data_IF_313238775034
#
_entry.id   IF_313238775034
#
_cell.length_a   1.000
_cell.length_b   1.000
_cell.length_c   1.000
_cell.angle_alpha   90.00
_cell.angle_beta   90.00
_cell.angle_gamma   90.00
#
_symmetry.space_group_name_H-M   'P 1'
#
loop_
_entity.id
_entity.type
_entity.pdbx_description
1 polymer ?
#
# COMPACT_ATOMS: atom_id res chain seq x y z
N UNK A 1 64.26 65.12 7.80
CA UNK A 1 63.21 66.21 7.16
C UNK A 1 62.27 65.19 6.74
N UNK A 2 61.17 65.08 7.00
CA UNK A 2 60.02 65.03 6.31
C UNK A 2 59.05 63.78 5.84
N UNK A 3 58.50 63.36 7.31
CA UNK A 3 57.51 62.19 7.11
C UNK A 3 56.56 62.07 5.84
N UNK A 4 56.24 60.80 5.78
CA UNK A 4 55.57 60.58 4.98
C UNK A 4 54.67 59.60 5.53
N UNK A 5 53.28 59.83 5.75
CA UNK A 5 51.88 58.53 6.89
C UNK A 5 51.92 58.14 5.17
N UNK A 6 52.05 57.05 5.42
CA UNK A 6 50.94 55.95 4.54
C UNK A 6 49.40 55.69 5.50
N UNK A 7 48.43 56.16 5.03
CA UNK A 7 47.42 55.03 5.73
C UNK A 7 46.80 54.22 4.84
N UNK A 8 46.60 52.88 5.11
CA UNK A 8 46.35 51.88 4.94
C UNK A 8 44.92 51.70 5.30
N UNK A 9 43.89 51.39 4.38
CA UNK A 9 43.18 50.94 4.18
C UNK A 9 42.27 50.14 4.19
N UNK A 10 41.86 49.49 5.68
CA UNK A 10 41.65 48.52 5.70
C UNK A 10 39.91 47.80 5.07
N UNK A 11 40.61 47.17 3.87
CA UNK A 11 39.07 47.08 3.20
C UNK A 11 38.40 46.01 4.04
N UNK A 12 37.30 45.82 5.15
CA UNK A 12 36.34 44.78 5.52
C UNK A 12 35.55 44.09 4.44
N UNK A 13 35.92 42.60 4.27
CA UNK A 13 35.00 41.94 3.36
C UNK A 13 34.03 41.41 4.15
N UNK A 14 32.55 42.20 4.68
CA UNK A 14 31.93 41.27 5.71
C UNK A 14 31.13 40.02 4.28
N UNK A 15 32.05 38.57 4.48
CA UNK A 15 31.40 37.35 4.17
C UNK A 15 30.22 36.95 4.49
N UNK A 16 29.54 37.34 3.44
CA UNK A 16 27.76 37.10 3.79
C UNK A 16 28.16 35.48 3.57
N UNK A 17 27.89 34.52 4.50
CA UNK A 17 27.48 32.87 4.99
C UNK A 17 26.14 32.96 4.61
N UNK A 18 25.85 32.74 3.13
CA UNK A 18 24.82 32.16 2.44
C UNK A 18 24.41 30.68 3.35
N UNK A 19 23.53 30.38 4.16
CA UNK A 19 23.32 29.36 4.76
C UNK A 19 21.91 29.30 3.42
N UNK A 20 22.69 28.00 2.73
CA UNK A 20 21.29 27.55 1.92
C UNK A 20 20.72 26.56 3.23
N UNK A 21 19.38 27.40 2.90
CA UNK A 21 18.61 26.32 4.18
C UNK A 21 17.93 25.23 3.12
N UNK A 22 18.43 24.30 3.11
CA UNK A 22 18.10 22.98 1.94
C UNK A 22 16.92 22.68 3.06
N UNK A 23 15.20 23.16 2.40
CA UNK A 23 13.80 22.73 2.89
C UNK A 23 13.96 21.34 2.70
N UNK A 24 14.31 20.60 3.58
CA UNK A 24 14.09 18.80 3.22
C UNK A 24 12.65 18.72 3.64
N UNK A 25 12.07 18.95 2.01
CA UNK A 25 10.65 18.38 2.78
C UNK A 25 10.56 16.79 2.82
N UNK A 26 10.47 17.08 3.92
CA UNK A 26 9.80 15.44 4.46
C UNK A 26 8.53 15.91 4.25
N UNK A 27 8.04 14.71 2.84
CA UNK A 27 7.00 14.17 2.93
C UNK A 27 6.56 13.74 4.25
N UNK A 28 6.00 14.12 5.28
CA UNK A 28 5.39 13.18 6.41
C UNK A 28 4.40 11.92 5.67
N UNK A 29 4.70 10.77 5.19
CA UNK A 29 4.12 9.95 4.97
C UNK A 29 2.79 9.68 6.11
N UNK A 30 1.33 10.28 6.18
CA UNK A 30 0.48 9.92 6.58
C UNK A 30 0.64 8.05 7.01
N UNK A 31 0.71 8.03 8.24
CA UNK A 31 0.79 6.72 8.61
C UNK A 31 -0.50 6.01 8.05
N UNK A 32 -0.13 4.85 7.65
CA UNK A 32 -1.57 4.10 7.16
C UNK A 32 -2.26 3.91 8.19
N UNK A 33 -3.47 4.12 7.83
CA UNK A 33 -4.52 3.72 8.83
C UNK A 33 -5.12 2.36 9.13
N UNK A 34 -5.15 1.79 9.49
CA UNK A 34 -5.77 0.04 9.90
C UNK A 34 -6.69 0.49 10.53
N UNK A 35 -7.45 1.45 10.75
CA UNK A 35 -8.73 1.22 11.31
C UNK A 35 -9.73 1.50 10.79
N UNK A 36 -11.13 0.34 11.26
CA UNK A 36 -12.02 0.40 10.07
C UNK A 36 -13.10 1.80 9.95
N UNK A 37 -13.49 1.79 8.75
CA UNK A 37 -14.42 3.04 8.53
C UNK A 37 -15.82 2.27 8.82
N UNK A 38 -15.99 0.94 8.89
CA UNK A 38 -17.38 0.75 8.95
C UNK A 38 -17.40 -0.20 9.79
N UNK A 39 -18.26 -0.70 10.49
CA UNK A 39 -18.20 -1.72 11.91
C UNK A 39 -20.07 -2.41 12.07
N UNK A 40 -20.12 -3.73 11.42
CA UNK A 40 -21.62 -3.87 11.98
C UNK A 40 -21.27 -5.66 12.50
N UNK A 41 -22.30 -5.92 12.54
CA UNK A 41 -22.95 -7.53 12.43
C UNK A 41 -22.04 -8.20 11.62
N UNK A 42 -22.02 -7.57 10.06
CA UNK A 42 -21.50 -8.33 9.00
C UNK A 42 -20.24 -8.58 9.52
N UNK A 43 -19.38 -7.50 9.81
CA UNK A 43 -17.71 -7.25 9.83
C UNK A 43 -17.56 -5.84 9.77
N UNK A 44 -16.01 -5.67 9.65
CA UNK A 44 -15.21 -4.33 9.38
C UNK A 44 -14.99 -4.47 8.09
N UNK A 45 -14.70 -3.12 7.67
CA UNK A 45 -14.83 -2.52 6.26
C UNK A 45 -13.48 -1.17 6.56
N UNK A 46 -12.33 -1.56 5.85
CA UNK A 46 -11.24 -1.08 5.71
C UNK A 46 -10.90 -0.20 4.54
N UNK A 47 -10.50 0.82 4.01
CA UNK A 47 -10.52 1.75 3.20
C UNK A 47 -11.90 2.81 3.09
N UNK A 48 -12.39 2.59 1.80
CA UNK A 48 -13.59 3.24 1.65
C UNK A 48 -14.51 1.83 1.76
N UNK A 49 -15.69 3.48 2.10
CA UNK A 49 -17.00 2.24 2.42
C UNK A 49 -17.47 1.79 1.23
N UNK A 50 -17.71 0.77 1.47
CA UNK A 50 -18.65 -0.78 0.56
C UNK A 50 -20.07 -0.17 -0.41
N UNK A 51 -19.81 0.51 -1.80
CA UNK A 51 -20.83 0.83 -2.41
C UNK A 51 -22.42 -0.11 -2.12
N UNK A 52 -23.40 0.43 -2.38
CA UNK A 52 -25.17 0.17 -1.74
C UNK A 52 -25.33 -0.96 -3.14
N UNK A 53 -24.81 -0.77 -4.09
CA UNK A 53 -24.87 -1.50 -5.11
C UNK A 53 -23.52 -2.73 -5.65
N UNK A 54 -22.96 -2.79 -4.47
CA UNK A 54 -21.43 -3.82 -4.94
C UNK A 54 -21.91 -4.99 -5.09
N UNK A 55 -21.54 -5.62 -6.63
CA UNK A 55 -21.74 -6.30 -6.72
C UNK A 55 -21.43 -7.84 -6.26
N UNK A 56 -22.42 -9.20 -6.61
CA UNK A 56 -22.10 -9.91 -5.49
C UNK A 56 -20.81 -10.86 -5.78
N UNK A 57 -20.09 -11.29 -4.78
CA UNK A 57 -18.57 -11.26 -4.73
C UNK A 57 -18.68 -13.03 -5.51
N UNK A 58 -17.33 -12.89 -6.11
CA UNK A 58 -16.61 -13.69 -7.09
C UNK A 58 -15.54 -14.55 -5.95
N UNK A 59 -15.81 -15.93 -6.21
CA UNK A 59 -14.73 -16.42 -5.12
C UNK A 59 -13.72 -16.55 -5.85
N UNK A 60 -12.28 -15.60 -5.27
CA UNK A 60 -10.92 -15.73 -6.29
C UNK A 60 -10.59 -16.45 -7.05
N UNK A 61 -10.41 -17.88 -6.63
CA UNK A 61 -10.16 -18.98 -7.38
C UNK A 61 -10.95 -19.44 -8.88
N UNK A 62 -12.13 -19.49 -8.66
CA UNK A 62 -12.98 -19.09 -10.06
C UNK A 62 -12.43 -17.92 -10.68
N UNK A 63 -12.33 -16.34 -10.21
CA UNK A 63 -11.83 -15.56 -11.13
C UNK A 63 -10.76 -15.38 -11.54
N UNK A 64 -9.72 -16.39 -11.08
CA UNK A 64 -8.38 -16.31 -11.41
C UNK A 64 -8.67 -17.68 -12.68
N UNK A 65 -9.24 -18.52 -12.60
CA UNK A 65 -9.76 -19.92 -13.72
C UNK A 65 -10.23 -19.09 -14.92
N UNK A 66 -10.93 -18.27 -14.71
CA UNK A 66 -11.85 -17.07 -15.47
C UNK A 66 -11.25 -15.40 -15.50
N UNK A 67 -9.71 -15.69 -15.62
CA UNK A 67 -8.95 -14.34 -14.92
C UNK A 67 -9.76 -13.02 -16.39
N UNK A 68 -9.52 -13.56 -17.90
CA UNK A 68 -9.70 -12.78 -19.14
C UNK A 68 -11.29 -12.17 -18.79
N UNK A 69 -12.14 -12.36 -17.90
CA UNK A 69 -13.49 -11.82 -17.96
C UNK A 69 -13.34 -10.61 -16.63
N UNK A 70 -12.83 -11.08 -16.36
CA UNK A 70 -12.98 -9.97 -15.00
C UNK A 70 -11.56 -8.90 -14.95
N UNK A 71 -10.44 -9.34 -15.29
CA UNK A 71 -9.56 -8.78 -15.72
C UNK A 71 -9.94 -6.88 -15.97
N UNK A 72 -8.49 -5.79 -15.43
CA UNK A 72 -8.93 -4.49 -15.59
C UNK A 72 -10.60 -4.18 -15.45
N UNK A 73 -11.40 -5.17 -14.33
CA UNK A 73 -12.85 -4.57 -14.33
C UNK A 73 -12.87 -4.49 -12.84
N UNK A 74 -13.75 -3.42 -12.09
CA UNK A 74 -14.08 -3.10 -10.99
C UNK A 74 -14.77 -4.29 -10.50
N UNK A 75 -14.88 -4.73 -9.36
CA UNK A 75 -15.25 -5.79 -9.02
C UNK A 75 -14.87 -6.53 -7.47
N UNK A 76 -16.06 -7.35 -6.78
CA UNK A 76 -15.72 -7.89 -5.28
C UNK A 76 -15.40 -9.28 -5.57
N UNK A 77 -14.49 -9.37 -4.70
CA UNK A 77 -13.45 -11.04 -4.67
C UNK A 77 -13.72 -11.49 -3.38
N UNK A 78 -14.32 -12.94 -3.10
CA UNK A 78 -14.36 -13.49 -1.77
C UNK A 78 -13.04 -14.25 -1.99
N UNK A 79 -12.68 -14.67 -0.70
CA UNK A 79 -11.78 -15.83 -0.37
C UNK A 79 -11.06 -15.71 0.79
N UNK A 80 -10.26 -16.16 1.41
CA UNK A 80 -9.44 -16.61 2.59
C UNK A 80 -8.15 -15.77 2.50
N UNK A 81 -8.00 -14.88 3.86
CA UNK A 81 -6.81 -13.60 3.87
C UNK A 81 -5.78 -15.00 4.61
N UNK A 82 -4.57 -15.43 3.71
CA UNK A 82 -3.39 -16.38 4.32
C UNK A 82 -2.13 -15.29 4.64
N UNK A 83 -1.74 -14.21 4.28
CA UNK A 83 -0.35 -13.75 4.48
C UNK A 83 -1.26 -12.14 4.30
N UNK A 84 -0.52 -11.27 5.19
CA UNK A 84 -0.63 -9.92 6.09
C UNK A 84 1.17 -9.27 6.01
N UNK A 85 1.16 -8.43 5.42
CA UNK A 85 2.63 -7.26 5.14
C UNK A 85 2.44 -6.65 6.91
N UNK A 86 3.36 -7.14 7.25
CA UNK A 86 3.81 -7.82 8.43
C UNK A 86 4.55 -5.96 9.20
N UNK A 87 4.73 -5.41 8.14
CA UNK A 87 5.24 -4.15 8.20
C UNK A 87 4.30 -3.07 8.48
N UNK A 88 2.92 -2.89 7.71
CA UNK A 88 2.15 -1.68 8.22
C UNK A 88 0.64 -2.59 7.53
N UNK A 89 0.50 -3.87 7.36
CA UNK A 89 -0.97 -4.61 6.83
C UNK A 89 -1.14 -3.76 5.45
N UNK A 90 -0.56 -3.11 4.76
CA UNK A 90 -0.63 -2.67 3.76
C UNK A 90 -0.31 -3.78 2.41
N UNK A 91 -0.54 -4.93 2.29
CA UNK A 91 -0.76 -5.89 1.07
C UNK A 91 -1.52 -7.22 2.06
N UNK A 92 -1.88 -7.58 1.19
CA UNK A 92 -2.85 -9.24 1.45
C UNK A 92 -2.40 -10.38 1.06
N UNK A 93 -2.60 -11.45 1.10
CA UNK A 93 -3.07 -12.29 0.00
C UNK A 93 -4.43 -13.18 0.10
N UNK A 94 -5.11 -12.59 -1.21
CA UNK A 94 -6.50 -13.76 -0.60
C UNK A 94 -6.49 -15.21 -1.25
N UNK A 95 -6.38 -16.27 -0.86
CA UNK A 95 -6.51 -17.64 -1.33
C UNK A 95 -7.89 -18.07 -1.46
N UNK A 96 -7.95 -19.07 -2.45
CA UNK A 96 -9.18 -19.27 -3.39
C UNK A 96 -9.06 -20.64 -2.75
N UNK A 97 -10.74 -21.50 -2.66
CA UNK A 97 -10.71 -23.13 -2.83
C UNK A 97 -10.15 -23.78 -3.30
N UNK A 98 -9.49 -23.55 -4.58
CA UNK A 98 -8.32 -24.40 -5.63
C UNK A 98 -7.16 -24.24 -5.57
N UNK A 99 -6.70 -23.33 -4.48
CA UNK A 99 -5.54 -22.97 -4.17
C UNK A 99 -4.85 -22.04 -5.18
N UNK A 100 -5.69 -21.29 -6.02
CA UNK A 100 -5.38 -20.05 -6.60
C UNK A 100 -5.32 -18.45 -5.81
N UNK A 101 -4.68 -17.56 -6.08
CA UNK A 101 -4.33 -16.43 -4.74
C UNK A 101 -4.46 -15.07 -5.69
N UNK A 102 -4.62 -14.14 -5.50
CA UNK A 102 -4.32 -12.84 -5.79
C UNK A 102 -3.45 -11.83 -4.39
N UNK A 103 -3.07 -11.49 -4.75
CA UNK A 103 -2.25 -10.03 -3.73
C UNK A 103 -2.86 -8.89 -3.90
N UNK A 104 -3.52 -8.91 -2.81
CA UNK A 104 -4.38 -7.55 -2.59
C UNK A 104 -3.30 -6.36 -2.37
N UNK A 105 -3.23 -5.26 -2.96
CA UNK A 105 -2.52 -4.02 -2.43
C UNK A 105 -3.79 -2.96 -1.65
N UNK A 106 -3.19 -2.02 -1.36
CA UNK A 106 -4.41 -1.12 -0.57
C UNK A 106 -4.03 0.34 -1.04
N UNK A 107 -4.64 0.14 -2.54
CA UNK A 107 -4.72 1.47 -3.44
C UNK A 107 -3.37 2.51 -3.16
N UNK A 108 -2.63 2.50 -3.31
CA UNK A 108 -1.47 3.41 -3.30
C UNK A 108 -1.20 3.65 -2.04
N UNK A 109 -1.10 2.40 -1.32
CA UNK A 109 -1.25 2.88 0.34
C UNK A 109 -1.89 3.70 1.36
N UNK A 110 -3.18 3.83 0.49
CA UNK A 110 -4.63 4.81 1.09
C UNK A 110 -4.74 4.55 2.54
N UNK A 111 -4.70 3.29 3.02
CA UNK A 111 -5.21 2.47 4.08
C UNK A 111 -4.32 0.79 4.11
N UNK A 112 -4.78 0.59 5.53
CA UNK A 112 -4.08 -1.06 5.95
C UNK A 112 -5.22 -1.86 6.43
N UNK A 113 -4.53 -3.16 6.65
CA UNK A 113 -5.78 -4.04 7.56
C UNK A 113 -4.70 -4.23 9.06
N UNK A 114 -5.44 -4.81 9.87
CA UNK A 114 -4.89 -5.09 11.21
C UNK A 114 -3.57 -6.70 10.99
N UNK A 115 -2.39 -6.29 11.24
CA UNK A 115 -2.14 -7.34 10.94
C UNK A 115 -1.74 -8.95 11.22
N UNK A 116 -2.78 -9.19 12.50
CA UNK A 116 -2.91 -10.09 12.37
C UNK A 116 -4.33 -10.62 11.69
N UNK A 117 -5.01 -10.35 10.86
CA UNK A 117 -6.20 -10.52 10.01
C UNK A 117 -5.79 -11.82 9.13
N UNK A 118 -6.85 -12.46 9.34
CA UNK A 118 -7.14 -14.00 8.14
C UNK A 118 -8.16 -14.45 8.76
N UNK A 119 -8.09 -15.17 7.98
CA UNK A 119 -9.90 -15.77 7.51
C UNK A 119 -10.24 -15.38 6.37
N UNK A 120 -11.98 -15.32 6.60
CA UNK A 120 -12.34 -15.04 5.12
C UNK A 120 -12.61 -13.78 5.00
N UNK A 121 -12.81 -12.92 3.80
CA UNK A 121 -12.66 -11.57 3.08
C UNK A 121 -13.33 -11.33 2.42
N UNK A 122 -13.62 -10.22 1.92
CA UNK A 122 -14.21 -9.68 0.38
C UNK A 122 -13.63 -8.58 0.11
N UNK A 123 -13.35 -8.40 -0.72
CA UNK A 123 -12.07 -7.23 -1.12
C UNK A 123 -12.93 -6.89 -2.43
N UNK A 124 -13.32 -5.52 -2.38
CA UNK A 124 -14.06 -4.72 -3.21
C UNK A 124 -12.78 -3.99 -3.80
N UNK A 125 -12.71 -3.99 -5.55
CA UNK A 125 -11.30 -3.73 -6.30
C UNK A 125 -11.48 -4.03 -7.37
N UNK A 126 -10.27 -3.58 -8.29
CA UNK A 126 -10.05 -3.99 -9.87
C UNK A 126 -8.92 -5.35 -9.71
N UNK A 127 -9.28 -6.40 -10.77
CA UNK A 127 -8.42 -7.59 -10.40
C UNK A 127 -7.43 -7.00 -11.71
N UNK A 128 -6.45 -7.54 -11.59
CA UNK A 128 -5.25 -7.14 -12.74
C UNK A 128 -4.43 -8.08 -12.16
N UNK A 129 -2.88 -8.16 -13.29
CA UNK A 129 -1.89 -8.42 -13.11
C UNK A 129 -0.18 -8.09 -13.02
N UNK A 130 0.23 -8.50 -12.12
CA UNK A 130 1.64 -8.13 -11.61
C UNK A 130 2.67 -8.74 -12.16
N UNK A 131 3.43 -8.01 -12.79
CA UNK A 131 4.87 -8.61 -13.74
C UNK A 131 6.00 -8.02 -12.04
N UNK A 132 6.37 -8.71 -11.34
CA UNK A 132 7.39 -8.40 -10.66
C UNK A 132 9.38 -8.19 -10.90
N UNK A 133 9.92 -7.35 -10.45
CA UNK A 133 10.97 -7.16 -10.62
C UNK A 133 11.85 -8.38 -9.27
N UNK A 134 12.86 -8.54 -9.30
CA UNK A 134 13.72 -9.38 -8.44
C UNK A 134 13.80 -8.33 -6.96
N UNK A 135 14.15 -7.40 -7.08
CA UNK A 135 14.08 -6.02 -6.32
C UNK A 135 12.28 -5.93 -4.93
N UNK A 136 11.61 -5.92 -6.11
CA UNK A 136 10.19 -5.83 -5.47
C UNK A 136 10.01 -7.47 -4.87
N UNK A 137 10.39 -8.47 -5.59
CA UNK A 137 10.10 -9.63 -4.77
C UNK A 137 10.88 -9.85 -3.65
N UNK A 138 11.82 -9.75 -3.39
CA UNK A 138 12.73 -9.39 -2.37
C UNK A 138 12.43 -8.36 -1.56
N UNK A 139 11.61 -7.35 -1.18
CA UNK A 139 10.94 -6.53 -0.75
C UNK A 139 10.22 -7.19 -0.22
N UNK A 140 8.80 -7.76 -1.14
CA UNK A 140 7.72 -8.23 -0.56
C UNK A 140 8.05 -9.43 0.55
N UNK A 141 9.22 -10.40 0.59
CA UNK A 141 10.23 -11.53 1.20
C UNK A 141 9.87 -10.95 2.57
N UNK A 142 11.03 -9.25 2.38
CA UNK A 142 11.02 -8.63 3.61
C UNK A 142 9.86 -8.24 4.58
N UNK A 143 8.96 -7.85 3.81
CA UNK A 143 7.68 -8.19 4.43
C UNK A 143 6.95 -8.94 5.14
N UNK A 144 7.52 -10.20 4.91
CA UNK A 144 6.93 -11.23 5.44
C UNK A 144 6.34 -12.08 4.44
N UNK A 145 6.20 -11.75 3.06
CA UNK A 145 5.96 -12.72 2.37
C UNK A 145 6.72 -14.07 2.06
N UNK A 146 5.56 -15.04 2.23
CA UNK A 146 6.01 -16.29 1.93
C UNK A 146 6.31 -16.95 0.26
N UNK A 147 5.10 -16.71 -0.08
CA UNK A 147 4.45 -17.26 -1.75
C UNK A 147 4.54 -16.08 -2.53
N UNK A 148 5.82 -15.49 -3.05
CA UNK A 148 6.03 -14.39 -4.26
C UNK A 148 6.28 -15.19 -5.52
N UNK A 149 5.20 -14.92 -6.26
CA UNK A 149 6.03 -15.24 -7.62
C UNK A 149 5.95 -14.18 -8.34
N UNK A 150 7.03 -14.07 -9.59
CA UNK A 150 7.39 -13.09 -10.66
C UNK A 150 6.16 -12.33 -11.05
N UNK A 151 5.29 -13.13 -11.48
CA UNK A 151 4.27 -13.17 -12.29
C UNK A 151 2.81 -13.70 -11.24
N UNK A 152 1.60 -12.76 -10.94
CA UNK A 152 0.28 -12.98 -9.98
C UNK A 152 -0.37 -12.23 -10.19
N UNK A 153 -1.91 -12.84 -9.58
CA UNK A 153 -3.20 -12.10 -10.04
C UNK A 153 -3.13 -10.97 -8.97
N UNK A 154 -3.31 -9.70 -9.26
CA UNK A 154 -3.44 -8.47 -8.29
C UNK A 154 -4.69 -7.56 -7.88
N UNK A 155 -5.13 -7.48 -6.68
CA UNK A 155 -6.29 -6.41 -6.86
C UNK A 155 -6.06 -5.68 -6.08
N UNK A 156 -6.15 -4.32 -6.90
CA UNK A 156 -5.63 -3.02 -6.37
C UNK A 156 -7.38 -2.75 -5.50
N UNK A 157 -7.18 -2.63 -4.03
CA UNK A 157 -8.11 -2.61 -3.71
C UNK A 157 -8.77 -1.44 -3.13
N UNK A 158 -10.18 -0.82 -2.85
CA UNK A 158 -10.72 -0.19 -2.39
C UNK A 158 -11.25 0.00 -1.29
N UNK A 159 -11.08 -1.21 -0.81
CA UNK A 159 -12.27 -1.87 -0.01
C UNK A 159 -11.61 -3.26 1.01
N UNK A 160 -11.49 -3.65 1.76
CA UNK A 160 -11.82 -5.14 2.61
C UNK A 160 -12.63 -5.09 3.63
N UNK A 161 -13.43 -6.30 3.49
CA UNK A 161 -14.32 -6.15 4.61
C UNK A 161 -13.80 -7.98 4.82
N UNK A 162 -13.67 -7.74 6.63
CA UNK A 162 -12.94 -9.14 6.91
C UNK A 162 -14.72 -9.08 8.44
N UNK A 163 -14.97 -10.49 7.65
CA UNK A 163 -16.55 -10.54 8.53
C UNK A 163 -16.27 -10.90 9.96
N UNK A 164 -17.01 -10.64 10.69
CA UNK A 164 -16.88 -11.13 12.27
C UNK A 164 -17.09 -12.92 12.22
N UNK A 165 -16.27 -13.35 12.86
CA UNK A 165 -16.09 -14.63 12.98
C UNK A 165 -17.71 -14.84 14.04
N UNK A 166 -18.35 -16.05 13.36
CA UNK A 166 -19.62 -16.50 14.15
C UNK A 166 -18.70 -17.14 15.50
#
# INVERSE_FOLDING_TARGET
MRNLIVVALLSLCAGGLAFAHEAEHEHARKAMSTEPVEQSEAGKVYGAKLPKDMPDAIEIGEAADNAAAHMDKLGAFSGRITEVCQNAGCWVVLAGANGQMARVTMHDHAFGVPKDSSGPAVVYGTLGKSVKSTSEVDHLKSEGANNVQAEELKIDALSVLIPTAK
#
